data_IF_927792245596
#
_entry.id   IF_927792245596
#
_cell.length_a   1.000
_cell.length_b   1.000
_cell.length_c   1.000
_cell.angle_alpha   90.00
_cell.angle_beta   90.00
_cell.angle_gamma   90.00
#
_symmetry.space_group_name_H-M   'P 1'
#
loop_
_entity.id
_entity.type
_entity.pdbx_description
1 polymer ?
#
# COMPACT_ATOMS: atom_id res chain seq x y z
N UNK A 1 -16.42 -4.90 -20.56
CA UNK A 1 -16.52 -3.63 -19.94
C UNK A 1 -14.95 -3.84 -19.59
N UNK A 2 -14.38 -2.55 -19.92
CA UNK A 2 -13.27 -2.53 -18.84
C UNK A 2 -12.96 -2.54 -17.00
N UNK A 3 -12.61 -3.33 -16.88
CA UNK A 3 -12.29 -3.05 -15.08
C UNK A 3 -11.92 -2.21 -14.87
N UNK A 4 -12.71 -1.43 -14.04
CA UNK A 4 -11.50 0.25 -14.10
C UNK A 4 -11.00 -0.15 -12.65
N UNK A 5 -10.07 0.42 -12.38
CA UNK A 5 -8.97 0.49 -11.25
C UNK A 5 -8.74 2.34 -10.91
N UNK A 6 -9.03 2.56 -9.59
CA UNK A 6 -8.74 3.50 -9.35
C UNK A 6 -7.44 3.43 -8.11
N UNK A 7 -6.36 4.19 -8.52
CA UNK A 7 -5.10 3.98 -7.34
C UNK A 7 -5.04 5.34 -6.63
N UNK A 8 -4.95 4.96 -5.36
CA UNK A 8 -5.06 5.60 -3.83
C UNK A 8 -3.79 5.81 -3.34
N UNK A 9 -3.49 7.00 -2.89
CA UNK A 9 -2.17 7.59 -2.71
C UNK A 9 -2.22 8.29 -1.29
N UNK A 10 -2.18 7.48 -0.24
CA UNK A 10 -2.31 8.26 0.88
C UNK A 10 -0.56 9.21 1.08
N UNK A 11 -0.95 10.72 1.22
CA UNK A 11 0.34 11.33 1.77
C UNK A 11 0.32 12.55 2.99
N UNK A 12 1.58 12.53 3.33
CA UNK A 12 1.62 13.63 4.67
C UNK A 12 2.70 14.07 4.49
N UNK A 13 3.05 15.17 4.13
CA UNK A 13 4.16 15.92 3.83
C UNK A 13 5.28 15.15 2.96
N UNK A 14 4.56 14.95 1.79
CA UNK A 14 5.10 14.44 0.75
C UNK A 14 5.38 15.28 -0.77
N UNK A 15 5.49 16.58 -0.39
CA UNK A 15 6.12 17.67 -1.81
C UNK A 15 7.05 17.05 -2.54
N UNK A 16 8.31 16.23 -2.02
CA UNK A 16 9.29 16.21 -2.82
C UNK A 16 8.95 14.66 -4.04
N UNK A 17 7.66 13.83 -3.88
CA UNK A 17 7.23 12.81 -3.98
C UNK A 17 5.72 12.62 -4.87
N UNK A 18 5.02 13.21 -4.20
CA UNK A 18 3.74 13.34 -5.05
C UNK A 18 3.45 13.35 -6.16
N UNK A 19 3.60 14.47 -6.94
CA UNK A 19 3.86 14.52 -8.55
C UNK A 19 4.13 13.54 -9.47
N UNK A 20 5.39 12.99 -8.61
CA UNK A 20 6.07 11.41 -9.57
C UNK A 20 5.06 10.30 -9.09
N UNK A 21 4.42 10.27 -8.15
CA UNK A 21 3.80 9.12 -7.55
C UNK A 21 2.19 9.11 -8.25
N UNK A 22 1.78 10.17 -8.83
CA UNK A 22 0.66 10.71 -9.34
C UNK A 22 1.18 10.65 -10.90
N UNK A 23 1.94 10.40 -11.15
CA UNK A 23 2.52 10.64 -12.76
C UNK A 23 2.91 8.81 -13.10
N UNK A 24 3.48 8.01 -11.97
CA UNK A 24 3.56 7.08 -11.94
C UNK A 24 2.16 5.88 -12.09
N UNK A 25 1.69 6.31 -11.35
CA UNK A 25 0.06 5.80 -11.47
C UNK A 25 -0.63 5.56 -12.58
N UNK A 26 -0.65 7.20 -13.05
CA UNK A 26 -1.13 6.88 -14.49
C UNK A 26 -0.43 5.94 -15.53
N UNK A 27 0.88 6.30 -15.40
CA UNK A 27 1.69 5.46 -16.65
C UNK A 27 1.58 3.90 -16.29
N UNK A 28 1.15 3.23 -14.78
CA UNK A 28 1.12 2.17 -14.45
C UNK A 28 -0.19 1.37 -14.60
N UNK A 29 -1.21 2.11 -15.93
CA UNK A 29 -2.12 2.38 -16.17
C UNK A 29 -3.78 2.28 -15.53
N UNK A 30 -3.41 3.28 -14.42
CA UNK A 30 -4.63 3.83 -13.69
C UNK A 30 -5.80 4.23 -14.56
N UNK A 31 -6.92 4.32 -14.16
CA UNK A 31 -8.36 4.59 -14.69
C UNK A 31 -8.93 5.76 -13.27
N UNK A 32 -7.81 6.12 -12.67
CA UNK A 32 -8.50 7.13 -11.83
C UNK A 32 -6.98 7.15 -10.76
N UNK A 33 -6.99 8.15 -10.50
CA UNK A 33 -5.76 8.55 -9.90
C UNK A 33 -6.33 9.58 -8.38
N UNK A 34 -6.37 8.93 -6.92
CA UNK A 34 -6.71 9.91 -5.77
C UNK A 34 -5.57 9.97 -4.87
N UNK A 35 -5.41 11.35 -4.73
CA UNK A 35 -3.98 11.49 -3.34
C UNK A 35 -4.77 12.11 -2.18
N UNK A 36 -5.21 11.31 -1.12
CA UNK A 36 -5.73 10.90 0.22
C UNK A 36 -4.40 11.52 1.39
N UNK A 37 -4.90 13.16 1.30
CA UNK A 37 -3.71 14.07 2.20
C UNK A 37 -4.59 13.98 3.42
N UNK A 38 -3.62 13.62 4.48
CA UNK A 38 -3.52 13.74 6.32
C UNK A 38 -3.59 14.87 6.89
N UNK A 39 -3.28 16.12 6.28
CA UNK A 39 -3.03 17.12 6.75
C UNK A 39 -1.48 17.70 6.70
N UNK A 40 -1.19 17.59 5.41
CA UNK A 40 0.50 18.02 5.28
C UNK A 40 0.49 19.67 5.32
N UNK A 41 1.81 19.76 5.90
CA UNK A 41 2.44 21.52 6.16
C UNK A 41 3.11 21.96 5.20
N UNK A 42 3.75 20.98 4.25
CA UNK A 42 3.94 21.41 3.28
C UNK A 42 3.24 21.71 1.83
N UNK A 43 4.12 21.63 0.80
CA UNK A 43 3.46 21.67 -0.51
C UNK A 43 2.61 20.81 -1.44
N UNK A 44 2.30 19.80 -0.33
CA UNK A 44 2.42 18.49 -0.69
C UNK A 44 0.34 18.77 -1.78
N UNK A 45 -0.05 19.20 -1.25
CA UNK A 45 -1.23 19.87 -1.65
C UNK A 45 -1.58 20.63 -2.18
N UNK A 46 -0.83 22.00 -2.83
CA UNK A 46 -0.83 22.34 -3.74
C UNK A 46 -0.19 21.77 -4.75
N UNK A 47 1.01 21.01 -4.70
CA UNK A 47 1.20 20.04 -6.12
C UNK A 47 0.39 19.34 -6.35
N UNK A 48 -0.29 17.95 -5.19
CA UNK A 48 -1.11 17.40 -6.13
C UNK A 48 -2.23 18.01 -6.77
N UNK A 49 -3.06 19.14 -5.98
CA UNK A 49 -4.10 19.96 -6.55
C UNK A 49 -4.09 20.74 -7.87
N UNK A 50 -2.80 20.47 -8.78
CA UNK A 50 -1.99 21.23 -10.03
C UNK A 50 -1.96 19.96 -10.57
N UNK A 51 -2.04 18.98 -10.01
CA UNK A 51 -1.76 17.22 -11.12
C UNK A 51 -2.73 16.94 -11.66
N UNK A 52 -2.71 16.08 -12.57
CA UNK A 52 -3.97 14.65 -12.98
C UNK A 52 -4.76 14.22 -11.79
N UNK A 53 -5.02 14.36 -10.76
CA UNK A 53 -5.52 13.86 -9.56
C UNK A 53 -6.34 14.48 -9.12
N UNK A 54 -7.46 13.55 -8.49
CA UNK A 54 -8.38 13.98 -7.59
C UNK A 54 -7.85 14.11 -5.99
N UNK A 55 -7.53 15.18 -5.35
CA UNK A 55 -7.27 15.62 -4.33
C UNK A 55 -8.51 15.49 -3.39
N UNK A 56 -8.31 14.80 -2.03
CA UNK A 56 -9.12 14.41 -0.70
C UNK A 56 -8.45 14.68 0.33
N UNK A 57 -8.89 15.45 1.51
CA UNK A 57 -8.39 15.64 2.41
C UNK A 57 -8.98 14.79 3.35
N UNK A 58 -8.66 14.19 4.89
CA UNK A 58 -8.48 13.23 5.95
C UNK A 58 -8.35 13.44 7.10
N UNK A 59 -8.78 13.15 8.36
CA UNK A 59 -7.70 13.62 9.63
C UNK A 59 -6.46 12.65 9.52
N UNK A 60 -5.67 13.13 9.93
CA UNK A 60 -3.83 12.36 10.23
C UNK A 60 -4.12 11.14 10.87
N UNK A 61 -3.45 9.63 9.77
CA UNK A 61 -3.83 8.26 9.75
C UNK A 61 -3.48 7.19 8.69
N UNK A 62 -2.62 6.67 8.34
CA UNK A 62 -2.90 5.96 7.31
C UNK A 62 -4.32 5.27 6.98
N UNK A 63 -5.17 4.63 7.43
CA UNK A 63 -6.10 4.09 7.47
C UNK A 63 -7.35 4.80 7.49
N UNK A 64 -7.28 6.23 7.65
CA UNK A 64 -8.38 6.95 7.65
C UNK A 64 -8.00 7.90 5.99
N UNK A 65 -6.81 8.03 5.75
CA UNK A 65 -6.86 8.64 4.51
C UNK A 65 -6.84 7.45 3.57
N UNK A 66 -6.80 6.08 3.46
CA UNK A 66 -6.77 5.04 2.73
C UNK A 66 -8.18 4.90 2.79
N UNK A 67 -9.06 5.11 3.58
CA UNK A 67 -10.84 4.58 3.37
C UNK A 67 -11.32 6.29 2.76
N UNK A 68 -10.86 7.23 3.22
CA UNK A 68 -11.04 9.00 2.74
C UNK A 68 -11.21 8.50 0.78
N UNK A 69 -9.88 8.14 0.58
CA UNK A 69 -9.68 8.18 -1.32
C UNK A 69 -10.58 7.22 -1.39
N UNK A 70 -10.64 5.33 -0.62
CA UNK A 70 -11.43 4.56 -1.19
C UNK A 70 -13.00 5.08 -1.28
N UNK A 71 -13.52 6.01 -0.56
CA UNK A 71 -14.60 6.70 -0.61
C UNK A 71 -15.16 7.64 -1.96
N UNK A 72 -13.86 8.02 -1.93
CA UNK A 72 -13.89 9.31 -3.23
C UNK A 72 -13.66 8.29 -4.39
N UNK A 73 -13.32 7.49 -4.51
CA UNK A 73 -12.83 6.81 -5.71
C UNK A 73 -14.23 5.76 -6.83
N UNK A 74 -13.66 5.77 -7.65
CA UNK A 74 -15.22 5.51 -8.81
C UNK A 74 -14.80 4.01 -9.11
N UNK A 75 -13.83 3.79 -9.28
CA UNK A 75 -13.06 2.32 -10.02
C UNK A 75 -14.16 0.95 -9.27
N UNK A 76 -14.33 0.28 -9.91
CA UNK A 76 -14.58 -1.26 -9.58
C UNK A 76 -13.64 -2.26 -8.70
N UNK A 77 -12.19 -1.19 -9.04
CA UNK A 77 -11.00 -1.94 -8.04
C UNK A 77 -10.65 -1.06 -7.21
N UNK A 78 -9.65 -1.05 -6.04
CA UNK A 78 -9.32 -0.18 -5.28
C UNK A 78 -7.72 -0.49 -5.27
N UNK A 79 -6.92 0.12 -5.32
CA UNK A 79 -5.13 0.02 -5.40
C UNK A 79 -4.71 1.03 -4.51
N UNK A 80 -4.01 0.81 -3.44
CA UNK A 80 -3.40 1.34 -2.31
C UNK A 80 -1.76 1.68 -2.69
N UNK A 81 -1.61 2.76 -3.05
CA UNK A 81 0.29 2.64 -3.25
C UNK A 81 0.44 3.72 -2.49
N UNK A 82 2.01 3.24 -1.52
CA UNK A 82 2.12 4.19 -1.08
C UNK A 82 3.03 5.27 -1.90
N UNK A 83 3.34 6.68 -1.56
CA UNK A 83 3.93 7.75 -2.07
C UNK A 83 5.20 7.70 -2.55
N UNK A 84 6.25 6.38 -2.03
CA UNK A 84 8.08 6.53 -2.11
C UNK A 84 7.68 4.91 -2.93
N UNK A 85 6.37 4.60 -3.63
CA UNK A 85 6.86 3.10 -4.37
C UNK A 85 5.66 3.62 -5.41
N UNK A 86 6.43 2.48 -6.70
CA UNK A 86 5.81 3.01 -7.91
C UNK A 86 5.67 1.47 -8.64
N UNK A 87 4.92 1.20 -9.47
CA UNK A 87 4.26 0.36 -10.17
C UNK A 87 5.27 0.35 -11.66
N UNK A 88 5.57 -0.49 -12.39
CA UNK A 88 6.08 -0.52 -13.64
C UNK A 88 5.07 0.09 -14.83
N UNK A 89 4.96 0.64 -15.85
CA UNK A 89 4.28 0.90 -16.62
C UNK A 89 3.34 -0.23 -17.46
N UNK A 90 1.97 0.11 -17.34
CA UNK A 90 1.21 -1.05 -17.78
C UNK A 90 1.11 -1.84 -16.65
N UNK A 91 1.07 -2.25 -15.45
CA UNK A 91 1.58 -3.47 -14.68
C UNK A 91 -0.31 -3.48 -13.75
N UNK A 92 -1.05 -2.19 -13.86
CA UNK A 92 -2.46 -2.20 -13.69
C UNK A 92 -2.92 -3.93 -14.25
N UNK A 93 -2.79 -3.56 -15.92
CA UNK A 93 -3.49 -5.12 -16.25
C UNK A 93 -3.44 -6.08 -15.37
N UNK A 94 -2.24 -6.43 -14.78
CA UNK A 94 -2.27 -7.74 -14.62
C UNK A 94 -3.59 -7.57 -13.04
N UNK A 95 -3.99 -6.33 -12.50
CA UNK A 95 -4.95 -6.47 -11.88
C UNK A 95 -6.20 -6.68 -12.71
N UNK A 96 -6.37 -6.42 -13.61
CA UNK A 96 -7.36 -6.50 -14.61
C UNK A 96 -7.46 -7.60 -14.10
N UNK A 97 -6.89 -8.33 -15.27
CA UNK A 97 -6.69 -10.20 -15.57
C UNK A 97 -6.91 -11.33 -14.44
N UNK A 98 -6.66 -10.29 -12.90
CA UNK A 98 -6.23 -11.10 -11.89
C UNK A 98 -8.08 -11.01 -11.25
N UNK A 99 -8.85 -9.90 -11.24
CA UNK A 99 -10.02 -9.74 -11.00
C UNK A 99 -10.89 -10.35 -12.00
N UNK A 100 -10.51 -10.21 -13.12
CA UNK A 100 -11.59 -11.22 -14.25
C UNK A 100 -11.22 -12.43 -14.35
N UNK A 101 -10.44 -12.92 -13.48
CA UNK A 101 -10.29 -14.71 -12.92
C UNK A 101 -10.44 -14.71 -11.70
N UNK A 102 -11.31 -14.11 -11.72
CA UNK A 102 -12.11 -14.00 -10.14
C UNK A 102 -11.38 -13.94 -8.59
N UNK A 103 -9.87 -13.16 -8.77
CA UNK A 103 -9.20 -12.94 -7.54
C UNK A 103 -10.13 -11.75 -6.93
N UNK A 104 -10.87 -11.67 -5.46
CA UNK A 104 -11.28 -10.56 -4.65
C UNK A 104 -10.05 -9.51 -4.63
N UNK A 105 -8.90 -9.79 -4.50
CA UNK A 105 -7.50 -9.35 -3.72
C UNK A 105 -6.13 -9.55 -3.91
N UNK A 106 -5.24 -8.54 -3.70
CA UNK A 106 -4.24 -9.53 -3.74
C UNK A 106 -2.96 -8.06 -3.80
N UNK A 107 -1.71 -8.54 -3.97
CA UNK A 107 -0.34 -7.50 -3.81
C UNK A 107 0.25 -7.93 -5.08
N UNK A 108 1.55 -7.13 -5.13
CA UNK A 108 2.56 -7.00 -6.58
C UNK A 108 3.89 -7.49 -5.39
N UNK A 109 4.55 -8.73 -5.97
CA UNK A 109 6.29 -8.61 -5.86
C UNK A 109 6.91 -7.30 -5.79
N UNK A 110 7.79 -7.30 -4.82
CA UNK A 110 8.35 -6.01 -4.40
C UNK A 110 9.74 -6.41 -5.58
N UNK A 111 10.02 -5.25 -6.22
CA UNK A 111 11.85 -4.92 -6.32
C UNK A 111 12.25 -3.71 -5.48
N UNK A 112 13.21 -4.48 -5.05
CA UNK A 112 13.87 -3.32 -3.85
C UNK A 112 14.90 -2.17 -4.76
N UNK A 113 15.12 -1.25 -4.80
CA UNK A 113 16.27 -0.53 -5.75
C UNK A 113 17.47 -0.11 -4.53
N UNK A 114 18.19 -1.40 -4.63
CA UNK A 114 19.36 -1.27 -3.89
C UNK A 114 20.12 -2.65 -4.66
N UNK A 115 20.82 -2.39 -4.74
CA UNK A 115 21.52 -3.73 -5.13
C UNK A 115 22.31 -4.31 -3.90
N UNK A 116 22.61 -5.53 -3.78
CA UNK A 116 22.62 -6.63 -3.19
C UNK A 116 21.81 -8.13 -2.74
N UNK A 117 22.11 -8.92 -2.38
CA UNK A 117 21.81 -10.33 -1.78
C UNK A 117 21.21 -10.27 -0.93
N UNK A 118 21.31 -9.49 0.23
CA UNK A 118 19.88 -9.36 0.97
C UNK A 118 18.74 -8.86 0.83
N UNK A 119 18.69 -7.88 -0.36
CA UNK A 119 17.38 -7.08 -0.71
C UNK A 119 16.81 -8.31 -1.93
N UNK A 120 17.55 -9.17 -2.73
CA UNK A 120 17.13 -10.26 -3.30
C UNK A 120 16.55 -11.12 -1.89
N UNK A 121 16.95 -11.43 -1.31
CA UNK A 121 16.34 -12.24 -0.07
C UNK A 121 15.10 -11.46 0.42
N UNK A 122 15.39 -10.76 0.54
CA UNK A 122 13.49 -9.89 0.98
C UNK A 122 13.03 -10.04 0.46
N UNK A 123 12.71 -9.51 -1.11
CA UNK A 123 11.58 -9.87 -1.80
C UNK A 123 11.23 -11.52 -2.37
N UNK A 124 12.40 -12.08 -2.29
CA UNK A 124 12.22 -13.92 -2.05
C UNK A 124 10.84 -14.45 -0.92
N UNK A 125 11.39 -13.60 -0.16
CA UNK A 125 10.65 -14.01 1.52
C UNK A 125 9.68 -13.32 1.37
N UNK A 126 9.34 -12.35 1.21
CA UNK A 126 8.02 -11.23 1.08
C UNK A 126 7.04 -12.21 -0.15
N UNK A 127 7.96 -12.43 -1.10
CA UNK A 127 6.89 -13.17 -1.96
C UNK A 127 6.24 -14.51 -1.87
N UNK A 128 7.24 -15.22 -0.81
CA UNK A 128 6.83 -16.86 -0.49
C UNK A 128 5.92 -16.41 1.00
N UNK A 129 5.98 -15.32 1.56
CA UNK A 129 4.93 -14.70 2.66
C UNK A 129 3.72 -14.93 1.90
N UNK A 130 3.27 -13.99 0.56
CA UNK A 130 2.30 -13.80 -0.15
C UNK A 130 1.81 -15.02 -0.34
N UNK A 131 2.50 -16.15 -1.47
CA UNK A 131 1.95 -17.15 -1.98
C UNK A 131 1.52 -18.52 -0.34
N UNK A 132 2.62 -18.06 0.09
CA UNK A 132 1.94 -19.58 0.97
C UNK A 132 0.94 -18.72 1.88
N UNK A 133 1.13 -17.90 2.61
CA UNK A 133 0.22 -17.37 3.97
C UNK A 133 -0.94 -16.49 3.31
N UNK A 134 -0.54 -16.38 2.09
CA UNK A 134 -1.79 -15.23 1.69
C UNK A 134 -1.93 -13.71 2.67
N UNK A 135 -0.63 -13.32 2.67
CA UNK A 135 -0.36 -12.43 4.03
C UNK A 135 0.29 -11.21 3.09
N UNK A 136 -0.12 -10.46 2.50
CA UNK A 136 0.29 -9.18 1.75
C UNK A 136 1.25 -8.29 2.90
N UNK A 137 1.52 -7.04 2.90
CA UNK A 137 1.70 -5.91 3.50
C UNK A 137 1.47 -4.36 2.32
N UNK A 138 1.28 -3.73 3.64
CA UNK A 138 0.75 -2.28 2.50
C UNK A 138 1.68 -1.16 1.78
N UNK A 139 3.03 -2.13 1.99
CA UNK A 139 4.11 -1.89 1.11
C UNK A 139 4.59 -2.32 0.00
N UNK A 140 3.32 -3.46 -0.34
CA UNK A 140 3.39 -4.82 -1.62
C UNK A 140 2.04 -3.36 -2.56
N UNK A 141 1.64 -2.73 -2.02
CA UNK A 141 1.00 -2.10 -3.01
C UNK A 141 -0.61 -2.91 -2.95
N UNK A 142 -1.24 -3.10 -2.21
CA UNK A 142 -2.68 -3.70 -1.84
C UNK A 142 -3.88 -3.46 -2.88
N UNK A 143 -4.04 -4.14 -3.84
CA UNK A 143 -5.41 -4.44 -4.39
C UNK A 143 -7.06 -5.32 -4.01
N UNK A 144 -7.79 -4.48 -4.04
CA UNK A 144 -9.28 -5.40 -3.99
C UNK A 144 -10.07 -4.86 -4.41
N UNK A 145 -11.25 -5.43 -4.46
CA UNK A 145 -12.19 -5.36 -5.10
C UNK A 145 -13.15 -4.55 -4.21
N UNK A 146 -13.80 -3.92 -4.60
CA UNK A 146 -14.88 -2.52 -3.91
C UNK A 146 -15.93 -3.12 -3.38
N UNK A 147 -16.51 -4.37 -3.41
CA UNK A 147 -17.77 -5.16 -2.87
C UNK A 147 -17.14 -5.94 -1.68
N UNK A 148 -15.88 -6.77 -1.85
CA UNK A 148 -14.75 -7.17 -1.02
C UNK A 148 -14.68 -5.96 -0.13
N UNK A 149 -13.71 -5.19 -0.06
CA UNK A 149 -13.35 -4.30 0.63
C UNK A 149 -14.39 -3.72 1.59
N UNK A 150 -15.84 -3.71 0.92
CA UNK A 150 -16.56 -2.91 2.11
C UNK A 150 -17.82 -3.94 2.51
N UNK A 151 -17.46 -5.15 2.23
CA UNK A 151 -18.08 -6.32 3.00
C UNK A 151 -17.11 -6.44 4.13
N UNK A 152 -15.60 -6.10 4.19
CA UNK A 152 -14.85 -6.92 5.18
C UNK A 152 -15.03 -5.44 6.09
N UNK A 153 -15.73 -4.39 6.34
CA UNK A 153 -15.65 -3.29 7.07
C UNK A 153 -14.61 -2.01 6.24
N UNK A 154 -13.43 -1.95 5.53
CA UNK A 154 -12.58 -1.07 5.24
C UNK A 154 -11.12 -1.24 5.98
N UNK A 155 -10.46 -0.50 6.03
CA UNK A 155 -9.28 -0.22 6.88
C UNK A 155 -9.73 -0.23 8.45
N UNK A 156 -9.41 -0.96 9.39
CA UNK A 156 -9.50 -0.50 10.74
C UNK A 156 -8.78 0.44 11.18
N UNK A 157 -9.33 1.60 11.53
CA UNK A 157 -8.86 2.97 11.70
C UNK A 157 -7.68 3.02 13.20
N UNK A 158 -6.83 2.10 12.97
CA UNK A 158 -5.79 2.02 13.85
C UNK A 158 -4.68 2.71 13.61
N UNK A 159 -4.01 2.92 14.29
CA UNK A 159 -2.32 3.80 14.60
C UNK A 159 -1.27 2.85 13.26
N UNK A 160 -1.44 1.66 13.54
CA UNK A 160 -0.63 0.70 13.16
C UNK A 160 -0.95 -0.69 12.89
N UNK A 161 -0.91 -1.61 11.84
CA UNK A 161 -1.15 -2.65 11.37
C UNK A 161 -2.54 -2.99 10.39
N UNK A 162 -2.70 -1.49 10.03
CA UNK A 162 -3.91 -1.42 9.16
C UNK A 162 -4.59 -2.33 8.13
N UNK A 163 -2.99 -2.54 7.76
CA UNK A 163 -2.98 -3.31 6.11
C UNK A 163 -3.03 -5.07 6.55
N UNK A 164 -2.48 -5.41 7.99
CA UNK A 164 -2.67 -6.48 8.35
C UNK A 164 -3.54 -7.47 8.64
N UNK A 165 -4.32 -6.42 9.37
CA UNK A 165 -5.71 -6.90 9.93
C UNK A 165 -6.92 -6.70 8.75
N UNK A 166 -6.88 -5.81 7.88
CA UNK A 166 -7.89 -5.46 6.42
C UNK A 166 -7.49 -7.33 5.80
N UNK A 167 -6.14 -7.31 5.29
CA UNK A 167 -5.59 -8.55 4.51
C UNK A 167 -6.18 -9.96 5.03
N UNK A 168 -5.82 -10.00 6.72
CA UNK A 168 -6.70 -10.94 7.86
C UNK A 168 -8.19 -11.52 7.50
N UNK A 169 -8.99 -10.35 7.18
CA UNK A 169 -10.49 -10.18 6.82
C UNK A 169 -10.44 -11.02 5.56
N UNK A 170 -9.84 -10.06 4.44
CA UNK A 170 -10.05 -10.72 3.10
C UNK A 170 -9.61 -11.91 3.13
N UNK A 171 -8.61 -12.12 3.26
CA UNK A 171 -8.24 -13.75 3.54
C UNK A 171 -9.10 -14.57 3.80
N UNK A 172 -9.78 -14.63 4.83
CA UNK A 172 -10.81 -15.61 4.95
C UNK A 172 -12.29 -15.45 4.25
N UNK A 173 -12.42 -14.87 2.93
CA UNK A 173 -13.13 -14.51 1.99
C UNK A 173 -12.65 -15.31 0.95
N UNK A 174 -11.87 -14.74 0.60
CA UNK A 174 -10.59 -14.80 -0.99
C UNK A 174 -9.60 -15.51 -0.60
N UNK A 175 -8.55 -16.30 -1.10
CA UNK A 175 -6.89 -16.20 -0.56
C UNK A 175 -6.79 -14.83 -1.68
N UNK A 176 -5.78 -14.11 -1.38
CA UNK A 176 -4.86 -13.12 -1.75
C UNK A 176 -4.10 -13.57 -3.38
N UNK A 177 -4.18 -13.08 -4.22
CA UNK A 177 -3.38 -13.24 -5.30
C UNK A 177 -2.10 -12.49 -5.28
N UNK A 178 -1.27 -13.01 -5.73
CA UNK A 178 0.28 -12.33 -5.76
C UNK A 178 0.58 -12.27 -7.48
N UNK A 179 0.93 -11.19 -8.01
CA UNK A 179 0.91 -10.44 -9.03
C UNK A 179 2.27 -10.17 -9.08
N UNK A 180 3.37 -10.88 -10.98
CA UNK A 180 4.76 -10.48 -10.74
C UNK A 180 4.83 -9.00 -10.83
N UNK A 181 4.02 -8.03 -10.84
CA UNK A 181 4.82 -6.62 -10.77
C UNK A 181 5.58 -6.04 -11.76
N UNK A 182 6.71 -5.94 -11.69
CA UNK A 182 7.18 -5.37 -10.32
C UNK A 182 6.75 -4.07 -9.65
N UNK A 183 6.59 -3.93 -8.27
CA UNK A 183 6.12 -3.18 -7.70
C UNK A 183 7.53 -2.31 -6.75
N UNK A 184 7.80 -1.50 -7.48
CA UNK A 184 9.23 -0.69 -7.30
C UNK A 184 9.24 -0.37 -5.22
N UNK A 185 10.50 -0.49 -5.18
CA UNK A 185 10.04 0.05 -3.41
C UNK A 185 11.71 0.78 -3.20
N UNK A 186 11.34 1.69 -2.37
CA UNK A 186 12.63 2.96 -2.60
C UNK A 186 13.53 2.21 -1.08
N UNK A 187 14.72 2.10 -1.15
CA UNK A 187 14.99 1.67 -0.08
C UNK A 187 15.99 2.37 0.76
N UNK A 188 15.41 3.42 1.28
CA UNK A 188 15.76 5.15 1.81
C UNK A 188 15.69 3.97 3.40
N UNK A 189 14.79 3.61 3.80
CA UNK A 189 14.64 3.03 5.66
C UNK A 189 15.55 1.66 5.57
N UNK A 190 16.02 1.01 4.49
CA UNK A 190 16.94 -0.01 5.02
C UNK A 190 18.56 0.48 4.63
N UNK A 191 18.61 1.69 3.84
CA UNK A 191 20.00 1.83 3.62
C UNK A 191 20.19 2.86 4.89
N UNK A 192 19.18 3.73 5.72
CA UNK A 192 19.71 4.48 7.02
C UNK A 192 19.67 3.25 8.32
N UNK A 193 19.40 2.45 7.80
CA UNK A 193 18.85 1.61 9.57
C UNK A 193 19.78 0.43 9.40
N UNK A 194 20.13 -0.03 8.57
CA UNK A 194 20.63 -1.68 7.66
C UNK A 194 19.43 -2.38 7.64
N UNK A 195 19.72 -3.64 6.61
CA UNK A 195 18.39 -4.33 6.41
C UNK A 195 18.16 -5.66 7.27
N UNK A 196 19.46 -5.89 8.09
CA UNK A 196 19.03 -7.17 9.08
C UNK A 196 18.22 -6.38 10.10
N UNK A 197 18.63 -5.21 10.68
CA UNK A 197 18.22 -4.14 11.79
C UNK A 197 17.01 -4.21 11.32
N UNK A 198 16.38 -3.36 10.87
CA UNK A 198 15.04 -2.92 10.23
C UNK A 198 14.46 -4.42 10.11
N UNK A 199 14.41 -5.49 9.35
CA UNK A 199 13.66 -6.62 9.45
C UNK A 199 13.65 -7.68 10.33
N UNK A 200 14.47 -7.47 11.34
CA UNK A 200 13.98 -7.80 12.74
C UNK A 200 13.28 -6.96 13.59
N UNK A 201 13.26 -5.63 13.43
CA UNK A 201 12.64 -5.44 13.77
C UNK A 201 11.38 -4.90 14.10
N UNK A 202 10.96 -5.52 12.40
CA UNK A 202 9.47 -5.22 11.51
C UNK A 202 9.10 -6.69 12.31
N UNK A 203 10.06 -8.32 12.51
CA UNK A 203 9.57 -9.18 12.92
C UNK A 203 9.11 -9.29 14.81
N UNK A 204 10.02 -8.55 15.09
CA UNK A 204 9.31 -7.84 16.98
C UNK A 204 8.01 -7.45 16.91
N UNK A 205 8.37 -6.35 16.14
CA UNK A 205 6.98 -6.04 15.77
C UNK A 205 5.74 -6.61 15.76
N UNK A 206 5.78 -7.72 14.67
CA UNK A 206 4.68 -8.99 14.49
C UNK A 206 4.26 -9.85 15.26
N UNK A 207 6.02 -10.07 16.17
CA UNK A 207 5.08 -10.88 17.19
C UNK A 207 4.87 -10.72 18.30
N UNK A 208 5.18 -9.51 18.29
CA UNK A 208 4.61 -8.92 19.64
C UNK A 208 3.12 -8.60 19.83
N UNK A 209 2.44 -8.29 18.57
CA UNK A 209 1.01 -7.90 17.97
C UNK A 209 0.59 -10.03 17.92
N UNK A 210 1.23 -10.42 17.57
CA UNK A 210 0.65 -12.28 17.42
C UNK A 210 0.20 -12.53 19.15
N UNK A 211 1.13 -11.73 19.98
CA UNK A 211 1.23 -12.29 21.56
C UNK A 211 -0.08 -11.64 22.20
N UNK A 212 -0.46 -10.61 21.07
CA UNK A 212 -1.41 -9.86 21.76
C UNK A 212 -1.05 -8.45 22.01
N UNK A 213 -0.42 -7.36 21.96
CA UNK A 213 0.14 -6.59 21.72
C UNK A 213 -0.71 -5.46 21.21
N UNK A 214 -1.67 -4.67 21.44
CA UNK A 214 -2.76 -3.68 20.62
C UNK A 214 -1.72 -3.37 19.65
N UNK A 215 -2.31 -2.50 18.47
CA UNK A 215 -1.91 -1.82 17.41
C UNK A 215 -1.30 -0.15 18.40
N UNK A 216 -2.25 0.60 19.40
CA UNK A 216 -1.93 1.38 20.01
C UNK A 216 -1.01 1.51 21.17
N UNK A 217 -0.54 0.36 21.60
CA UNK A 217 0.43 -0.33 22.19
C UNK A 217 1.98 -0.43 21.41
N UNK A 218 1.92 -0.70 19.77
CA UNK A 218 2.94 -0.87 19.23
C UNK A 218 3.27 0.64 18.61
N UNK A 219 2.04 1.00 18.47
CA UNK A 219 2.50 2.79 18.28
C UNK A 219 2.82 3.12 18.54
N UNK A 220 3.39 3.36 20.03
CA UNK A 220 4.16 4.13 20.84
C UNK A 220 5.36 3.78 20.81
N UNK A 221 5.52 2.73 20.50
CA UNK A 221 6.80 1.72 20.85
C UNK A 221 7.49 1.91 19.28
N UNK A 222 6.71 2.57 18.13
CA UNK A 222 7.14 2.57 16.90
C UNK A 222 7.28 3.70 16.63
N UNK A 223 8.42 4.79 16.46
CA UNK A 223 8.03 5.98 16.01
C UNK A 223 7.73 6.24 14.37
N UNK A 224 6.49 6.87 14.35
CA UNK A 224 6.29 6.98 12.82
C UNK A 224 7.72 7.94 11.92
N UNK A 225 7.65 7.38 10.96
CA UNK A 225 9.10 8.27 9.84
C UNK A 225 8.69 9.20 9.28
N UNK A 226 7.34 9.16 9.42
CA UNK A 226 6.59 10.88 9.09
C UNK A 226 6.48 11.58 9.93
N UNK A 227 7.49 11.59 11.11
CA UNK A 227 7.29 13.17 11.88
C UNK A 227 8.98 13.03 11.95
#
# INVERSE_FOLDING_TARGET
MKIAVSVIIPTWNEEAGVVLAIERAWSAGADEVIVADGGSQDETCTLAGQSDCRLVTSPAGRARQQNAGAMAASGRVLLFQHADNWLAAGAIDQVREAIAGGAECGAFCQRIEAAGLLYRLLEWGNGRRVAWRGSPYGDQSIFVERTAFEAVGRFPEVPLLEDLLLMRQLRRRSRPRLLPGPLHVNARRWQKYGVLRQTLRNWRLLAAHRWGASPDQLASAYPRHDQ
#
